data_IF_457950475305
#
_entry.id   IF_457950475305
#
_cell.length_a   1.000
_cell.length_b   1.000
_cell.length_c   1.000
_cell.angle_alpha   90.00
_cell.angle_beta   90.00
_cell.angle_gamma   90.00
#
_symmetry.space_group_name_H-M   'P 1'
#
loop_
_entity.id
_entity.type
_entity.pdbx_description
1 polymer ?
#
# COMPACT_ATOMS: atom_id res chain seq x y z
N UNK A 1 1.32 35.06 -16.77
CA UNK A 1 0.43 34.22 -17.47
C UNK A 1 0.73 32.64 -17.36
N UNK A 2 -0.37 31.94 -16.69
CA UNK A 2 -0.02 30.42 -15.95
C UNK A 2 -0.42 29.56 -16.96
N UNK A 3 -0.97 29.49 -18.40
CA UNK A 3 -0.35 28.57 -19.28
C UNK A 3 -0.12 29.51 -20.09
N UNK A 4 1.21 29.42 -20.90
CA UNK A 4 1.80 30.88 -22.10
C UNK A 4 1.37 30.11 -23.14
N UNK A 5 1.13 29.03 -22.99
CA UNK A 5 1.23 27.80 -24.94
C UNK A 5 -0.75 27.78 -24.51
N UNK A 6 -1.49 27.79 -23.86
CA UNK A 6 -2.91 27.13 -23.99
C UNK A 6 -3.20 28.05 -25.53
N UNK A 7 -3.79 26.78 -26.29
CA UNK A 7 -5.03 27.12 -27.28
C UNK A 7 -6.15 28.05 -26.76
N UNK A 8 -5.49 29.21 -27.93
CA UNK A 8 -6.46 30.18 -27.53
C UNK A 8 -8.19 30.21 -28.36
N UNK A 9 -8.11 29.12 -29.92
CA UNK A 9 -9.30 29.09 -30.55
C UNK A 9 -10.47 28.56 -29.56
N UNK A 10 -11.57 29.29 -29.86
CA UNK A 10 -12.64 28.78 -28.87
C UNK A 10 -12.57 28.72 -27.41
N UNK A 11 -11.86 29.71 -26.40
CA UNK A 11 -11.39 29.53 -25.34
C UNK A 11 -12.07 30.71 -24.18
N UNK A 12 -12.66 30.53 -23.88
CA UNK A 12 -13.92 31.55 -23.00
C UNK A 12 -13.47 32.32 -21.51
N UNK A 13 -12.71 31.32 -21.36
CA UNK A 13 -12.00 31.53 -19.67
C UNK A 13 -11.22 30.22 -19.15
N UNK A 14 -11.05 30.59 -17.85
CA UNK A 14 -10.71 29.13 -16.91
C UNK A 14 -10.50 29.49 -15.25
N UNK A 15 -10.52 28.27 -14.87
CA UNK A 15 -10.70 28.02 -13.28
C UNK A 15 -9.92 28.42 -12.78
N UNK A 16 -9.24 28.59 -11.58
CA UNK A 16 -8.02 28.40 -10.87
C UNK A 16 -8.82 27.89 -9.34
N UNK A 17 -8.51 26.44 -8.85
CA UNK A 17 -8.39 26.67 -7.96
C UNK A 17 -7.11 25.58 -7.34
N UNK A 18 -7.26 25.27 -5.47
CA UNK A 18 -5.89 24.70 -5.08
C UNK A 18 -6.70 22.95 -4.75
N UNK A 19 -5.47 22.31 -5.44
CA UNK A 19 -5.79 20.86 -5.09
C UNK A 19 -4.46 20.25 -4.66
N UNK A 20 -4.20 18.83 -4.19
CA UNK A 20 -3.35 18.67 -3.45
C UNK A 20 -2.37 17.50 -4.79
N UNK A 21 -1.08 17.69 -4.99
CA UNK A 21 0.02 17.49 -5.60
C UNK A 21 0.62 16.09 -4.34
N UNK A 22 0.87 14.86 -4.69
CA UNK A 22 0.96 13.62 -3.16
C UNK A 22 2.39 13.36 -4.18
N UNK A 23 2.82 12.51 -3.05
CA UNK A 23 4.33 11.87 -3.42
C UNK A 23 3.40 10.48 -2.86
N UNK A 24 2.69 9.62 -3.69
CA UNK A 24 1.83 8.12 -3.05
C UNK A 24 2.85 7.41 -2.66
N UNK A 25 4.47 7.38 -3.43
CA UNK A 25 5.05 5.89 -2.91
C UNK A 25 5.77 6.75 -1.41
N UNK A 26 6.12 7.76 -1.32
CA UNK A 26 6.32 8.70 0.15
C UNK A 26 5.59 8.56 1.40
N UNK A 27 4.37 9.03 0.95
CA UNK A 27 2.67 8.59 1.81
C UNK A 27 2.53 7.20 2.18
N UNK A 28 2.65 6.02 1.85
CA UNK A 28 2.97 4.64 1.38
C UNK A 28 4.03 4.63 2.88
N UNK A 29 5.39 5.32 2.56
CA UNK A 29 6.30 4.66 3.57
C UNK A 29 6.16 5.44 5.12
N UNK A 30 5.33 6.72 4.54
CA UNK A 30 5.23 7.66 6.15
C UNK A 30 4.09 6.87 7.16
N UNK A 31 2.85 6.13 6.06
CA UNK A 31 2.35 5.62 6.98
C UNK A 31 2.86 3.81 7.77
N UNK A 32 3.75 3.19 6.71
CA UNK A 32 4.24 2.19 7.23
C UNK A 32 5.09 2.40 8.39
N UNK A 33 5.97 3.58 8.60
CA UNK A 33 6.79 4.13 9.38
C UNK A 33 6.39 4.16 10.80
N UNK A 34 5.09 5.13 11.10
CA UNK A 34 4.48 5.46 11.93
C UNK A 34 3.63 4.21 12.39
N UNK A 35 3.35 2.80 11.75
CA UNK A 35 2.77 1.99 12.07
C UNK A 35 3.94 1.33 12.96
N UNK A 36 5.02 1.12 12.23
CA UNK A 36 6.09 0.50 13.07
C UNK A 36 6.68 1.14 14.22
N UNK A 37 6.32 2.56 14.49
CA UNK A 37 6.58 3.32 16.02
C UNK A 37 5.80 3.05 16.92
N UNK A 38 4.69 2.54 16.01
CA UNK A 38 3.25 2.59 16.90
C UNK A 38 3.58 0.66 17.44
N UNK A 39 4.45 0.09 17.19
CA UNK A 39 4.68 -1.44 17.49
C UNK A 39 4.28 -2.14 16.85
N UNK A 40 3.89 -1.91 15.27
CA UNK A 40 3.91 -2.80 14.33
C UNK A 40 5.04 -3.48 14.28
N UNK A 41 4.50 -4.37 12.76
CA UNK A 41 5.47 -5.53 12.24
C UNK A 41 5.65 -5.25 11.18
N UNK A 42 6.18 -4.58 9.81
CA UNK A 42 6.12 -4.60 8.58
C UNK A 42 7.56 -5.26 7.51
N UNK A 43 7.12 -6.32 7.11
CA UNK A 43 7.97 -7.08 6.46
C UNK A 43 8.31 -6.78 4.58
N UNK A 44 9.22 -6.68 4.14
CA UNK A 44 8.79 -6.68 2.42
C UNK A 44 9.74 -8.28 1.79
N UNK A 45 9.87 -8.58 0.49
CA UNK A 45 10.14 -9.21 -0.08
C UNK A 45 9.42 -10.81 0.44
N UNK A 46 8.34 -10.50 0.99
CA UNK A 46 7.04 -11.54 2.25
C UNK A 46 6.08 -11.95 1.07
N UNK A 47 6.00 -12.80 0.01
CA UNK A 47 5.00 -13.26 -0.20
C UNK A 47 4.21 -14.31 0.63
N UNK A 48 2.61 -13.64 0.52
CA UNK A 48 1.25 -14.65 1.10
C UNK A 48 1.16 -15.77 0.27
N UNK A 49 1.61 -16.94 0.33
CA UNK A 49 0.94 -18.30 -0.32
C UNK A 49 -0.05 -19.10 0.02
N UNK A 50 -0.14 -19.14 1.15
CA UNK A 50 -1.91 -19.87 1.77
C UNK A 50 -2.08 -19.52 3.00
N UNK A 51 -3.31 -19.78 2.92
CA UNK A 51 -4.04 -19.46 4.01
C UNK A 51 -4.30 -20.87 4.93
N UNK A 52 -3.91 -20.74 6.11
CA UNK A 52 -4.02 -21.90 7.40
C UNK A 52 -5.65 -22.02 7.69
N UNK A 53 -6.05 -23.09 7.54
CA UNK A 53 -7.57 -23.19 8.39
C UNK A 53 -7.60 -24.24 9.19
N UNK A 54 -8.10 -23.98 10.05
CA UNK A 54 -8.27 -25.30 11.73
C UNK A 54 -10.28 -25.04 11.55
N UNK A 55 -10.37 -26.22 11.52
CA UNK A 55 -12.25 -26.69 11.58
C UNK A 55 -13.45 -25.01 10.86
N UNK A 56 -12.44 -25.18 9.63
CA UNK A 56 -13.07 -23.93 8.60
C UNK A 56 -12.66 -22.84 8.57
N UNK A 57 -12.15 -22.61 9.71
CA UNK A 57 -11.95 -21.11 10.00
C UNK A 57 -10.71 -20.78 9.62
N UNK A 58 -10.11 -19.68 9.62
CA UNK A 58 -8.90 -18.96 8.77
C UNK A 58 -7.85 -18.58 10.35
N UNK A 59 -7.04 -19.32 10.14
CA UNK A 59 -6.19 -19.34 11.82
C UNK A 59 -4.67 -19.09 11.57
N UNK A 60 -4.24 -18.84 10.02
CA UNK A 60 -2.90 -18.75 9.96
C UNK A 60 -2.66 -17.89 8.64
N UNK A 61 -1.23 -17.85 7.99
CA UNK A 61 -0.80 -17.44 6.71
C UNK A 61 0.44 -18.44 6.55
N UNK A 62 0.58 -19.09 5.30
CA UNK A 62 1.92 -19.22 5.01
C UNK A 62 2.52 -18.05 4.14
N UNK A 63 4.12 -17.97 4.53
CA UNK A 63 4.80 -16.83 4.10
C UNK A 63 5.96 -17.18 3.61
N UNK A 64 6.32 -16.69 2.44
CA UNK A 64 7.54 -16.93 1.86
C UNK A 64 8.49 -16.06 1.85
N UNK A 65 9.54 -15.42 2.31
CA UNK A 65 11.00 -15.02 1.89
C UNK A 65 10.94 -15.27 0.79
N UNK A 66 10.87 -14.16 -0.39
CA UNK A 66 11.07 -14.13 -1.81
C UNK A 66 13.03 -13.99 -2.29
N UNK A 67 13.75 -13.74 -1.05
CA UNK A 67 15.13 -13.57 -1.36
C UNK A 67 15.74 -15.10 -1.11
N UNK A 68 15.42 -15.48 -0.03
CA UNK A 68 15.96 -17.04 0.14
C UNK A 68 15.43 -18.43 0.21
N UNK A 69 13.77 -18.19 -0.57
CA UNK A 69 12.93 -18.87 -0.54
C UNK A 69 12.61 -19.97 0.12
N UNK A 70 12.66 -19.48 1.60
CA UNK A 70 12.55 -20.02 3.42
C UNK A 70 10.70 -19.55 3.19
N UNK A 71 10.12 -20.58 3.74
CA UNK A 71 8.88 -20.55 3.82
C UNK A 71 8.64 -20.85 5.63
N UNK A 72 7.63 -19.81 6.27
CA UNK A 72 7.56 -20.17 7.98
C UNK A 72 5.49 -19.92 7.76
N UNK A 73 5.43 -20.40 8.73
CA UNK A 73 3.68 -20.23 8.94
C UNK A 73 3.61 -19.47 10.61
N UNK A 74 2.91 -18.45 9.86
CA UNK A 74 2.12 -17.16 11.08
C UNK A 74 0.91 -17.71 10.87
N UNK A 75 0.69 -17.90 12.76
CA UNK A 75 -0.73 -17.50 13.48
C UNK A 75 -1.07 -16.47 13.33
N UNK A 76 -2.32 -16.09 13.29
CA UNK A 76 -2.72 -14.87 13.61
C UNK A 76 -4.62 -14.93 13.84
N UNK A 77 -5.17 -14.09 14.81
CA UNK A 77 -6.67 -14.14 15.02
C UNK A 77 -7.45 -13.68 13.80
N UNK A 78 -7.27 -12.53 12.74
CA UNK A 78 -7.51 -12.01 11.88
C UNK A 78 -6.31 -11.87 10.74
N UNK A 79 -6.79 -11.81 9.75
CA UNK A 79 -6.11 -12.23 8.30
C UNK A 79 -7.08 -10.49 7.60
N UNK A 80 -6.15 -9.55 7.27
CA UNK A 80 -6.72 -8.83 6.14
C UNK A 80 -5.82 -8.76 5.19
N UNK A 81 -6.84 -9.32 3.74
CA UNK A 81 -6.08 -9.21 2.18
C UNK A 81 -6.62 -7.30 1.80
N UNK A 82 -5.44 -6.80 0.90
CA UNK A 82 -5.63 -6.03 0.85
C UNK A 82 -4.26 -5.43 -0.41
N UNK A 83 -4.12 -6.45 -1.09
CA UNK A 83 -3.30 -6.87 -2.06
C UNK A 83 -4.10 -6.29 -3.35
#
# INVERSE_FOLDING_TARGET
MLAPHISETGLEGGFHYSDALTDDSRLVQRVLSEGVEDGGFVINYVKARDLILTDGIVSGIRLEDVVTGSQEILHAETIVNAT
#
